data_IF_758744429088
#
_entry.id   IF_758744429088
#
_cell.length_a   1.000
_cell.length_b   1.000
_cell.length_c   1.000
_cell.angle_alpha   90.00
_cell.angle_beta   90.00
_cell.angle_gamma   90.00
#
_symmetry.space_group_name_H-M   'P 1'
#
loop_
_entity.id
_entity.type
_entity.pdbx_description
1 polymer ?
#
# COMPACT_ATOMS: atom_id res chain seq x y z
N UNK A 1 13.61 15.69 -7.84
CA UNK A 1 13.03 14.48 -6.99
C UNK A 1 11.13 15.52 -6.95
N UNK A 2 10.65 14.54 -7.20
CA UNK A 2 9.18 15.01 -7.42
C UNK A 2 8.52 14.61 -6.09
N UNK A 3 7.75 15.27 -5.08
CA UNK A 3 6.97 14.75 -4.02
C UNK A 3 5.62 15.56 -4.39
N UNK A 4 4.50 14.38 -3.99
CA UNK A 4 2.82 15.08 -4.06
C UNK A 4 2.44 13.97 -2.85
N UNK A 5 0.86 14.21 -2.13
CA UNK A 5 0.16 13.77 -1.73
C UNK A 5 -0.67 13.12 -2.21
N UNK A 6 -0.66 12.08 -2.02
CA UNK A 6 -1.54 10.66 -2.52
C UNK A 6 -2.33 9.79 -1.99
N UNK A 7 -3.62 9.31 -1.71
CA UNK A 7 -4.30 8.76 -0.72
C UNK A 7 -3.63 7.40 -0.87
N UNK A 8 -3.35 6.55 0.42
CA UNK A 8 -3.03 5.34 0.58
C UNK A 8 -3.62 4.53 -0.49
N UNK A 9 -4.99 4.36 -0.24
CA UNK A 9 -5.56 3.32 -0.93
C UNK A 9 -5.13 3.28 -2.91
N UNK A 10 -5.70 5.09 -3.29
CA UNK A 10 -5.28 5.36 -4.32
C UNK A 10 -3.80 5.00 -5.54
N UNK A 11 -2.83 5.45 -4.23
CA UNK A 11 -1.59 4.62 -4.06
C UNK A 11 -1.10 3.71 -4.23
N UNK A 12 -1.90 2.65 -3.72
CA UNK A 12 -1.76 1.24 -3.59
C UNK A 12 -3.00 0.01 -5.08
N UNK A 13 -4.08 0.87 -5.62
CA UNK A 13 -4.46 0.37 -6.67
C UNK A 13 -4.21 1.14 -7.84
N UNK A 14 -2.48 1.91 -7.64
CA UNK A 14 -2.61 2.27 -9.27
C UNK A 14 -2.67 1.50 -10.19
N UNK A 15 -2.89 1.84 -11.46
CA UNK A 15 -3.13 1.29 -12.50
C UNK A 15 -1.83 0.07 -12.74
N UNK A 16 -1.74 -0.84 -13.10
CA UNK A 16 -1.01 -1.89 -13.57
C UNK A 16 0.28 -1.87 -12.89
N UNK A 17 0.33 -1.17 -11.54
CA UNK A 17 1.59 -0.64 -10.81
C UNK A 17 2.07 -1.81 -10.10
N UNK A 18 3.31 -2.03 -9.84
CA UNK A 18 4.11 -3.66 -8.92
C UNK A 18 5.16 -2.48 -8.33
N UNK A 19 5.07 -2.68 -6.69
CA UNK A 19 6.21 -2.37 -6.28
C UNK A 19 7.32 -3.36 -5.74
N UNK A 20 8.42 -2.58 -6.28
CA UNK A 20 9.61 -3.65 -6.09
C UNK A 20 10.01 -3.05 -5.06
N UNK A 21 10.52 -4.73 -3.96
CA UNK A 21 11.89 -4.19 -2.52
C UNK A 21 12.85 -4.74 -3.06
N UNK A 22 14.13 -3.81 -3.39
CA UNK A 22 15.15 -4.16 -3.96
C UNK A 22 16.30 -5.36 -2.58
N UNK A 23 17.01 -6.35 -2.96
CA UNK A 23 17.19 -7.18 -2.44
C UNK A 23 18.12 -6.78 -1.09
N UNK A 24 18.46 -5.24 -1.43
CA UNK A 24 19.50 -4.44 -0.59
C UNK A 24 19.04 -3.99 0.18
N UNK A 25 17.60 -3.88 0.46
CA UNK A 25 16.88 -3.40 1.51
C UNK A 25 16.76 -4.63 2.73
N UNK A 26 16.46 -3.14 3.82
CA UNK A 26 16.47 -4.04 4.89
C UNK A 26 15.30 -5.30 5.55
N UNK A 27 15.39 -6.31 6.07
CA UNK A 27 14.25 -7.20 6.58
C UNK A 27 13.09 -6.66 7.56
N UNK A 28 12.11 -6.70 6.80
CA UNK A 28 10.57 -6.19 7.98
C UNK A 28 11.14 -6.53 9.32
N UNK A 29 11.01 -5.43 10.06
CA UNK A 29 11.37 -4.82 11.63
C UNK A 29 10.23 -3.97 12.53
N UNK A 30 9.26 -3.45 12.25
CA UNK A 30 8.26 -3.04 12.59
C UNK A 30 7.71 -3.70 13.56
N UNK A 31 7.74 -3.56 14.76
CA UNK A 31 7.14 -4.31 15.97
C UNK A 31 6.00 -3.32 16.30
N UNK A 32 5.58 -4.40 17.17
CA UNK A 32 3.47 -4.34 17.65
C UNK A 32 3.54 -2.54 18.05
N UNK A 33 4.68 -2.06 18.45
CA UNK A 33 4.15 -0.57 18.73
C UNK A 33 4.22 0.14 17.74
N UNK A 34 4.90 0.24 16.76
CA UNK A 34 5.29 0.86 15.50
C UNK A 34 3.61 -0.05 14.52
N UNK A 35 3.28 -0.81 14.81
CA UNK A 35 2.10 -1.06 14.21
C UNK A 35 0.52 -0.73 14.54
N UNK A 36 0.69 -0.26 15.84
CA UNK A 36 -0.26 -0.02 16.81
C UNK A 36 -0.35 1.64 16.88
N UNK A 37 0.88 2.89 16.10
CA UNK A 37 0.51 3.98 15.92
C UNK A 37 -0.02 3.96 14.71
N UNK A 38 0.70 3.29 14.01
CA UNK A 38 -0.43 3.03 12.19
C UNK A 38 -1.52 2.72 12.67
N UNK A 39 -2.29 1.70 13.27
CA UNK A 39 -3.48 1.35 13.20
C UNK A 39 -4.63 2.64 14.00
N UNK A 40 -3.63 3.52 15.23
CA UNK A 40 -4.43 4.36 15.92
C UNK A 40 -4.23 5.62 15.09
N UNK A 41 -3.88 5.91 14.11
CA UNK A 41 -3.72 6.91 13.13
C UNK A 41 -4.53 6.58 12.09
N UNK A 42 -4.78 4.96 11.68
CA UNK A 42 -6.13 5.08 10.96
C UNK A 42 -7.51 4.80 11.76
N UNK A 43 -7.32 4.66 12.98
CA UNK A 43 -9.18 4.95 13.93
C UNK A 43 -9.29 5.98 13.88
N UNK A 44 -8.47 6.84 14.59
CA UNK A 44 -8.71 8.34 14.76
C UNK A 44 -9.06 9.31 13.34
N UNK A 45 -8.51 8.92 12.10
CA UNK A 45 -9.33 9.92 11.00
C UNK A 45 -10.55 8.95 11.04
N UNK A 46 -10.93 7.85 11.28
CA UNK A 46 -12.11 6.85 10.85
C UNK A 46 -13.15 7.37 11.73
N UNK A 47 -12.57 8.13 12.62
CA UNK A 47 -13.84 7.91 14.14
C UNK A 47 -14.16 10.15 13.78
N UNK A 48 -13.57 10.48 12.71
CA UNK A 48 -13.35 12.00 12.92
C UNK A 48 -14.03 12.36 11.53
N UNK A 49 -15.33 12.30 11.19
CA UNK A 49 -15.49 12.87 9.82
C UNK A 49 -15.67 14.36 9.27
N UNK A 50 -15.10 15.19 10.69
CA UNK A 50 -14.36 16.60 10.22
C UNK A 50 -12.94 16.79 9.70
N UNK A 51 -12.15 15.38 10.09
CA UNK A 51 -10.53 15.14 9.45
C UNK A 51 -11.04 14.53 8.21
N UNK A 52 -10.40 15.48 7.39
CA UNK A 52 -10.02 15.28 5.86
C UNK A 52 -8.93 14.03 5.18
N UNK A 53 -8.19 14.19 6.16
CA UNK A 53 -6.82 13.67 5.44
C UNK A 53 -5.69 13.53 7.01
N UNK A 54 -4.95 12.15 7.15
CA UNK A 54 -4.15 12.19 8.28
C UNK A 54 -3.01 11.80 7.56
N UNK A 55 -1.65 12.02 8.13
CA UNK A 55 -0.47 12.47 7.48
C UNK A 55 0.35 10.96 7.63
N UNK A 56 -0.09 9.70 7.45
CA UNK A 56 1.19 8.60 7.89
C UNK A 56 2.71 8.05 7.46
N UNK A 57 3.01 9.42 6.30
CA UNK A 57 4.50 9.18 6.42
C UNK A 57 4.62 9.12 4.79
N UNK A 58 5.95 9.06 4.42
CA UNK A 58 6.42 9.43 3.20
C UNK A 58 6.76 7.89 2.19
N UNK A 59 6.24 7.93 0.90
CA UNK A 59 7.65 6.42 0.36
C UNK A 59 8.34 7.01 -0.91
N UNK A 60 9.29 6.52 -0.50
CA UNK A 60 10.30 7.07 -1.77
C UNK A 60 10.34 5.75 -2.68
N UNK A 61 10.56 6.07 -3.77
CA UNK A 61 10.60 4.95 -4.80
C UNK A 61 11.07 5.60 -6.24
N UNK A 62 11.57 4.85 -7.06
CA UNK A 62 12.22 5.09 -8.72
C UNK A 62 11.09 4.32 -9.59
N UNK A 63 10.84 5.25 -10.19
CA UNK A 63 9.95 4.46 -11.56
C UNK A 63 10.75 4.18 -12.66
N UNK A 64 10.95 2.96 -12.98
CA UNK A 64 11.80 2.26 -13.84
C UNK A 64 10.88 2.50 -14.96
N UNK A 65 11.41 3.41 -15.36
CA UNK A 65 10.86 3.54 -16.98
C UNK A 65 11.66 3.02 -18.50
N UNK A 66 12.63 2.36 -17.83
CA UNK A 66 13.92 2.02 -18.76
C UNK A 66 14.29 0.54 -19.50
N UNK A 67 13.34 -0.09 -18.72
CA UNK A 67 13.66 -1.85 -19.51
C UNK A 67 12.35 -2.63 -19.41
N UNK A 68 11.31 -1.93 -19.95
CA UNK A 68 10.26 -2.56 -20.07
C UNK A 68 9.21 -2.23 -21.17
N UNK A 69 9.23 -2.87 -22.31
CA UNK A 69 8.26 -3.25 -23.57
C UNK A 69 7.13 -3.68 -22.84
N UNK A 70 6.70 -3.78 -21.23
CA UNK A 70 5.56 -4.82 -20.20
C UNK A 70 4.64 -3.04 -20.17
N UNK A 71 3.18 -3.59 -19.93
CA UNK A 71 2.56 -2.99 -19.89
C UNK A 71 2.19 -2.27 -17.83
N UNK A 72 3.36 -2.49 -17.46
CA UNK A 72 3.14 -2.81 -15.93
C UNK A 72 4.42 -1.49 -15.41
N UNK A 73 3.90 -0.87 -14.48
CA UNK A 73 4.58 0.20 -13.25
C UNK A 73 4.97 -0.36 -12.95
N UNK A 74 7.01 -0.28 -12.58
CA UNK A 74 7.54 -1.26 -12.02
C UNK A 74 7.84 0.24 -11.02
N UNK A 75 7.74 0.21 -9.32
CA UNK A 75 8.46 1.32 -8.44
C UNK A 75 9.08 0.49 -7.44
N UNK A 76 10.01 0.46 -8.06
CA UNK A 76 11.51 0.44 -6.85
C UNK A 76 11.54 1.38 -5.72
N UNK A 77 11.39 0.70 -4.23
CA UNK A 77 11.16 1.08 -3.27
C UNK A 77 12.47 1.47 -2.83
N UNK A 78 12.82 2.92 -2.11
CA UNK A 78 13.85 3.02 -1.48
C UNK A 78 13.55 3.68 -0.31
N UNK A 79 12.83 4.09 0.21
CA UNK A 79 12.06 4.32 1.36
C UNK A 79 10.40 4.12 1.57
N UNK A 80 10.24 3.61 3.12
CA UNK A 80 8.94 3.64 3.55
C UNK A 80 8.37 2.43 3.39
N UNK A 81 9.28 1.18 2.54
CA UNK A 81 8.82 -0.30 2.74
C UNK A 81 8.02 -0.95 3.59
N UNK A 82 8.50 -0.77 5.10
CA UNK A 82 7.90 -1.04 6.16
C UNK A 82 6.32 -0.63 6.84
N UNK A 83 6.43 0.52 6.45
CA UNK A 83 5.00 1.23 6.30
C UNK A 83 3.96 0.50 5.11
N UNK A 84 4.65 0.31 3.69
CA UNK A 84 4.31 -0.24 2.70
C UNK A 84 3.66 -1.92 2.59
N UNK A 85 4.33 -2.38 3.04
CA UNK A 85 4.17 -3.77 4.22
C UNK A 85 3.42 -4.00 5.15
N UNK A 86 3.57 -3.44 5.64
CA UNK A 86 2.42 -3.23 7.16
C UNK A 86 1.17 -3.02 6.58
N UNK A 87 0.66 -1.72 5.79
CA UNK A 87 -0.63 -1.50 4.81
C UNK A 87 -1.01 -2.64 4.38
N UNK A 88 -0.13 -3.29 3.18
CA UNK A 88 -0.67 -4.60 2.40
C UNK A 88 -0.84 -6.03 3.65
N UNK A 89 -0.05 -5.70 3.99
CA UNK A 89 -0.66 -7.07 5.73
C UNK A 89 -2.04 -6.71 5.96
N UNK A 90 -1.81 -5.37 6.56
CA UNK A 90 -3.30 -5.07 7.04
C UNK A 90 -4.48 -4.97 6.17
N UNK A 91 -4.54 -4.77 4.91
CA UNK A 91 -5.56 -5.25 3.90
C UNK A 91 -5.71 -6.75 3.60
N UNK A 92 -4.69 -7.79 3.80
CA UNK A 92 -4.95 -8.97 3.85
C UNK A 92 -5.92 -9.62 5.42
N UNK A 93 -5.21 -8.70 6.17
CA UNK A 93 -6.27 -9.05 7.47
C UNK A 93 -7.90 -8.96 7.38
N UNK A 94 -7.46 -7.57 6.67
CA UNK A 94 -8.97 -7.14 6.25
C UNK A 94 -9.76 -8.03 5.90
N UNK A 95 -9.40 -8.94 4.53
CA UNK A 95 -9.98 -9.41 3.51
C UNK A 95 -10.16 -10.75 4.38
N UNK A 96 -9.40 -11.55 5.24
CA UNK A 96 -10.00 -12.46 5.60
C UNK A 96 -11.57 -12.21 6.81
N UNK A 97 -11.49 -11.12 7.53
CA UNK A 97 -12.56 -10.61 8.16
C UNK A 97 -13.68 -10.24 7.63
N UNK A 98 -13.69 -9.49 6.48
CA UNK A 98 -14.53 -9.00 5.69
C UNK A 98 -15.88 -10.04 5.50
N UNK A 99 -17.24 -9.51 5.34
CA UNK A 99 -18.33 -10.10 5.51
C UNK A 99 -18.77 -9.86 4.24
N UNK A 100 -18.40 -8.97 3.34
CA UNK A 100 -18.44 -8.51 2.31
C UNK A 100 -19.91 -7.42 2.40
N UNK A 101 -20.28 -7.09 3.67
CA UNK A 101 -21.31 -5.69 3.96
C UNK A 101 -20.46 -4.26 3.58
N UNK A 102 -19.44 -4.33 3.07
CA UNK A 102 -19.14 -2.82 3.00
C UNK A 102 -18.98 -3.22 1.41
N UNK A 103 -19.90 -2.17 0.76
CA UNK A 103 -19.25 -2.16 -1.08
C UNK A 103 -18.15 -1.56 -1.50
N UNK A 104 -16.84 -2.06 -2.13
CA UNK A 104 -16.15 -1.68 -2.95
C UNK A 104 -14.69 -2.32 -1.85
N UNK A 105 -15.16 -2.86 -0.96
CA UNK A 105 -14.28 -3.76 0.27
C UNK A 105 -14.59 -5.44 0.10
N UNK A 106 -15.25 -6.10 -0.25
CA UNK A 106 -15.52 -7.14 -1.22
C UNK A 106 -13.99 -7.94 -0.63
N UNK A 107 -14.25 -9.51 -0.46
CA UNK A 107 -13.20 -10.42 -0.66
C UNK A 107 -12.04 -10.64 -1.51
N UNK A 108 -12.70 -10.19 -3.16
CA UNK A 108 -12.36 -10.12 -4.08
C UNK A 108 -11.75 -9.04 -4.84
N UNK A 109 -12.44 -7.55 -4.29
CA UNK A 109 -11.86 -6.35 -4.58
C UNK A 109 -10.64 -6.23 -4.01
N UNK A 110 -10.33 -6.55 -2.53
CA UNK A 110 -9.71 -6.09 -1.44
C UNK A 110 -8.48 -6.94 -2.53
N UNK A 111 -8.18 -8.46 -3.13
CA UNK A 111 -7.39 -9.07 -3.81
C UNK A 111 -6.71 -8.57 -5.03
N UNK A 112 -8.01 -8.33 -5.46
CA UNK A 112 -7.62 -7.69 -6.96
C UNK A 112 -7.00 -6.37 -7.05
N UNK A 113 -7.53 -5.50 -6.41
CA UNK A 113 -7.29 -4.19 -6.55
C UNK A 113 -5.48 -3.50 -5.81
N UNK A 114 -5.70 -4.77 -4.76
CA UNK A 114 -4.69 -3.89 -3.43
C UNK A 114 -3.48 -5.42 -3.36
N UNK A 115 -3.89 -6.62 -3.51
CA UNK A 115 -2.85 -7.34 -3.07
C UNK A 115 -2.47 -8.43 -4.68
N UNK A 116 -3.01 -8.29 -5.42
CA UNK A 116 -2.07 -8.93 -6.68
C UNK A 116 -2.21 -8.53 -7.97
N UNK A 117 -1.45 -7.81 -8.35
CA UNK A 117 -1.47 -7.77 -9.63
C UNK A 117 -1.34 -8.79 -10.85
N UNK A 118 -2.66 -8.91 -11.83
CA UNK A 118 -3.51 -10.00 -12.32
C UNK A 118 -2.06 -10.06 -14.13
N UNK A 119 -1.68 -8.82 -13.86
CA UNK A 119 -1.30 -8.34 -15.10
C UNK A 119 0.79 -8.86 -14.73
N UNK A 120 1.07 -8.71 -13.77
CA UNK A 120 2.84 -9.47 -13.36
C UNK A 120 2.82 -10.48 -14.09
N UNK A 121 3.96 -10.60 -15.01
CA UNK A 121 4.71 -11.31 -14.79
C UNK A 121 5.61 -11.71 -14.12
N UNK A 122 5.77 -13.24 -13.72
CA UNK A 122 6.30 -13.66 -13.04
C UNK A 122 7.78 -14.07 -13.44
#
# INVERSE_FOLDING_TARGET
>A
MKAEAVDALKFLNAQKTQFIIPVYQRTYSWDIEHCKKLWHDIEKIGANEKTKAHFIGSIMYIKDDVYHHSSINQLMIIDGQQRLTTLTLLLQAIREITDNSISGFSKDEIRDYYLINQYGKN
#
